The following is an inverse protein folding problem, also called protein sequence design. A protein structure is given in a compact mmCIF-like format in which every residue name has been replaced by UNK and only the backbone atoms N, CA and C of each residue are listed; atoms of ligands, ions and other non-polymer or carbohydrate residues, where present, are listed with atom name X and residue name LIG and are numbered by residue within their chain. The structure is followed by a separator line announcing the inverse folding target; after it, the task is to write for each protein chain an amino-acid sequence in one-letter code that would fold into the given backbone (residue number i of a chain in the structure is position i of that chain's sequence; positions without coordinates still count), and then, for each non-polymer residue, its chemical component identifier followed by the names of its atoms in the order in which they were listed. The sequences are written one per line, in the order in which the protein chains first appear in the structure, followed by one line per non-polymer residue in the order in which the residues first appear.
data_IF_511386099166
#
_entry.id   IF_511386099166
#
_cell.length_a   1.000
_cell.length_b   1.000
_cell.length_c   1.000
_cell.angle_alpha   90.00
_cell.angle_beta   90.00
_cell.angle_gamma   90.00
#
_symmetry.space_group_name_H-M   'P 1'
#
loop_
_entity.id
_entity.type
_entity.pdbx_description
1 polymer ?
#
# COMPACT_ATOMS: atom_id res chain seq x y z
N UNK A 1 -37.79 18.82 27.25
CA UNK A 1 -36.72 17.84 26.78
C UNK A 1 -37.34 17.01 25.54
N UNK A 2 -36.60 16.91 24.00
CA UNK A 2 -36.93 16.46 22.70
C UNK A 2 -36.24 14.95 23.16
N UNK A 3 -37.36 14.14 22.96
CA UNK A 3 -37.30 12.67 22.97
C UNK A 3 -36.60 12.26 21.52
N UNK A 4 -35.30 11.72 21.74
CA UNK A 4 -34.68 11.41 20.76
C UNK A 4 -35.20 10.09 20.39
N UNK A 5 -36.43 10.45 19.56
CA UNK A 5 -37.27 9.00 18.40
C UNK A 5 -36.02 8.18 17.70
N UNK A 6 -35.84 6.95 18.36
CA UNK A 6 -35.05 5.95 17.42
C UNK A 6 -35.63 5.73 16.20
N UNK A 7 -35.76 6.62 15.23
CA UNK A 7 -35.76 7.06 13.78
C UNK A 7 -35.29 5.62 12.84
N UNK A 8 -34.73 4.61 13.94
CA UNK A 8 -34.40 3.43 12.73
C UNK A 8 -35.22 2.88 12.28
N UNK A 9 -35.93 2.71 10.83
CA UNK A 9 -36.67 2.36 10.30
C UNK A 9 -35.98 0.34 10.03
N UNK A 10 -36.60 -0.25 10.02
CA UNK A 10 -36.58 -1.73 10.27
C UNK A 10 -35.88 -2.56 9.29
N UNK A 11 -35.73 -1.88 7.97
CA UNK A 11 -35.52 -1.76 6.82
C UNK A 11 -33.95 -1.41 6.37
N UNK A 12 -33.48 -1.29 7.22
CA UNK A 12 -31.90 -1.00 7.20
C UNK A 12 -31.22 -1.46 6.24
N UNK A 13 -31.34 -2.99 6.13
CA UNK A 13 -30.70 -4.01 5.31
C UNK A 13 -30.60 -4.03 4.03
N UNK A 14 -32.02 -3.58 3.80
CA UNK A 14 -32.47 -3.69 2.34
C UNK A 14 -32.36 -2.17 1.75
N UNK A 15 -31.83 -0.45 2.47
CA UNK A 15 -31.28 0.22 2.30
C UNK A 15 -29.64 -0.38 1.44
N UNK A 16 -28.85 -0.61 2.57
CA UNK A 16 -27.81 -1.43 2.23
C UNK A 16 -27.58 -1.90 0.92
N UNK A 17 -28.54 -2.93 0.77
CA UNK A 17 -28.45 -3.75 -0.92
C UNK A 17 -29.23 -2.87 -1.65
N UNK A 18 -29.77 -1.73 -1.49
CA UNK A 18 -30.24 -0.89 -2.67
C UNK A 18 -29.05 0.16 -3.12
N UNK A 19 -28.37 0.58 -2.23
CA UNK A 19 -27.40 1.77 -1.93
C UNK A 19 -25.76 0.86 -2.99
N UNK A 20 -25.47 -0.49 -2.72
CA UNK A 20 -24.54 -1.00 -3.15
C UNK A 20 -25.19 -1.50 -4.57
N UNK A 21 -26.84 -1.40 -5.01
CA UNK A 21 -26.97 -1.94 -6.39
C UNK A 21 -27.21 -3.96 -6.13
N UNK A 22 -27.16 -4.30 -5.01
CA UNK A 22 -27.33 -5.77 -4.89
C UNK A 22 -28.78 -5.93 -4.59
N UNK A 23 -29.57 -5.51 -4.39
CA UNK A 23 -31.09 -5.40 -4.14
C UNK A 23 -31.56 -6.24 -5.54
N UNK A 24 -32.37 -6.99 -6.00
CA UNK A 24 -33.35 -7.57 -6.87
C UNK A 24 -34.15 -6.41 -7.47
N UNK A 25 -34.41 -6.76 -8.58
CA UNK A 25 -35.31 -5.67 -9.13
C UNK A 25 -37.16 -5.62 -8.28
N UNK A 26 -37.23 -6.93 -7.79
CA UNK A 26 -38.47 -6.65 -7.20
C UNK A 26 -38.30 -6.14 -5.62
N UNK A 27 -36.92 -6.53 -4.86
CA UNK A 27 -36.90 -5.56 -3.89
C UNK A 27 -36.43 -4.10 -4.00
N UNK A 28 -35.63 -3.80 -5.05
CA UNK A 28 -35.64 -2.37 -5.10
C UNK A 28 -37.02 -1.30 -5.31
N UNK A 29 -37.49 -2.35 -6.12
CA UNK A 29 -38.90 -1.83 -6.61
C UNK A 29 -40.18 -1.46 -5.29
N UNK A 30 -39.87 -2.37 -4.55
CA UNK A 30 -40.51 -2.46 -2.99
C UNK A 30 -39.52 -1.54 -2.08
N UNK A 31 -38.74 -0.85 -2.73
CA UNK A 31 -37.85 -0.56 -1.52
C UNK A 31 -38.59 1.54 -1.97
N UNK A 32 -38.38 0.87 -3.21
CA UNK A 32 -38.68 2.58 -3.50
C UNK A 32 -40.13 2.99 -3.34
N UNK A 33 -40.79 2.02 -3.44
CA UNK A 33 -42.29 2.94 -2.61
C UNK A 33 -42.49 2.73 -1.10
N UNK A 34 -41.23 2.65 -0.54
CA UNK A 34 -41.38 2.13 0.65
C UNK A 34 -40.68 4.14 1.09
N UNK A 35 -40.08 4.44 0.16
CA UNK A 35 -38.66 5.52 0.04
C UNK A 35 -39.90 6.73 0.23
N UNK A 36 -41.22 6.73 -0.57
CA UNK A 36 -42.57 7.33 -0.82
C UNK A 36 -42.92 7.87 0.60
N UNK A 37 -42.92 6.58 1.73
CA UNK A 37 -43.88 6.95 2.65
C UNK A 37 -42.78 7.11 3.78
N UNK A 38 -41.63 6.47 3.56
CA UNK A 38 -40.55 6.93 4.94
C UNK A 38 -39.50 8.07 5.28
N UNK A 39 -39.75 9.07 5.92
CA UNK A 39 -39.20 10.14 6.05
C UNK A 39 -37.78 9.46 6.00
N UNK A 40 -37.69 9.08 7.51
CA UNK A 40 -36.74 8.66 8.15
C UNK A 40 -35.38 7.86 6.86
N UNK A 41 -36.06 6.73 5.98
CA UNK A 41 -35.25 5.98 4.84
C UNK A 41 -34.74 6.90 3.92
N UNK A 42 -35.58 8.01 3.56
CA UNK A 42 -35.03 9.07 2.36
C UNK A 42 -33.70 10.06 3.17
N UNK A 43 -33.97 10.19 4.33
CA UNK A 43 -33.34 11.09 5.05
C UNK A 43 -31.74 10.38 5.13
N UNK A 44 -31.46 8.90 5.69
CA UNK A 44 -31.05 7.94 5.48
C UNK A 44 -30.08 8.20 3.99
N UNK A 45 -30.57 7.57 3.21
CA UNK A 45 -30.46 7.56 1.81
C UNK A 45 -29.67 9.02 1.57
N UNK A 46 -30.34 10.24 1.59
CA UNK A 46 -29.54 11.60 1.64
C UNK A 46 -28.55 11.40 1.92
N UNK A 47 -28.48 10.93 3.38
CA UNK A 47 -26.77 11.12 4.42
C UNK A 47 -25.85 10.41 3.51
N UNK A 48 -26.31 8.99 2.96
CA UNK A 48 -25.12 8.61 2.44
C UNK A 48 -24.74 8.99 1.33
N UNK A 49 -25.61 9.92 0.49
CA UNK A 49 -25.08 10.17 -0.93
C UNK A 49 -24.15 11.74 -0.90
N UNK A 50 -24.41 12.12 0.49
CA UNK A 50 -23.61 13.26 0.43
C UNK A 50 -22.19 12.39 0.81
N UNK A 51 -22.02 11.11 1.46
CA UNK A 51 -20.55 10.44 1.68
C UNK A 51 -20.20 10.04 0.60
N UNK A 52 -20.93 9.78 -0.14
CA UNK A 52 -20.22 9.49 -1.68
C UNK A 52 -19.37 10.01 -2.56
N UNK A 53 -20.31 11.08 -2.79
CA UNK A 53 -20.28 12.59 -2.95
C UNK A 53 -18.75 13.00 -2.48
N UNK A 54 -18.28 13.01 -1.11
CA UNK A 54 -17.43 13.43 -0.72
C UNK A 54 -16.17 12.72 -0.82
N UNK A 55 -16.66 11.03 -1.23
CA UNK A 55 -15.21 10.27 -1.45
C UNK A 55 -15.27 10.67 -2.78
N UNK A 56 -15.69 10.75 -3.65
CA UNK A 56 -15.87 10.94 -4.89
C UNK A 56 -14.83 12.41 -5.62
N UNK A 57 -15.08 13.64 -5.15
CA UNK A 57 -14.36 14.77 -4.89
C UNK A 57 -12.67 14.18 -3.83
N UNK A 58 -12.70 13.49 -2.97
CA UNK A 58 -11.36 13.52 -2.75
C UNK A 58 -10.57 12.21 -3.81
N UNK A 59 -11.33 11.34 -4.10
CA UNK A 59 -10.69 10.70 -5.26
C UNK A 59 -10.38 11.49 -6.17
N UNK A 60 -11.34 12.06 -6.57
CA UNK A 60 -10.92 13.05 -8.25
C UNK A 60 -9.66 14.23 -7.78
N UNK A 61 -9.75 14.34 -6.74
CA UNK A 61 -8.46 15.31 -6.62
C UNK A 61 -7.03 14.25 -6.16
N UNK A 62 -7.07 13.16 -5.63
CA UNK A 62 -6.03 12.43 -5.51
C UNK A 62 -5.54 12.19 -6.86
N UNK A 63 -6.60 11.70 -7.96
CA UNK A 63 -6.25 11.60 -9.36
C UNK A 63 -5.39 12.67 -10.26
N UNK A 64 -6.24 13.82 -10.11
CA UNK A 64 -5.43 15.02 -10.12
C UNK A 64 -3.83 15.05 -10.25
N UNK A 65 -3.48 14.38 -8.74
CA UNK A 65 -2.72 14.96 -8.42
C UNK A 65 -1.32 13.63 -9.02
N UNK A 66 -1.75 13.02 -9.84
CA UNK A 66 -1.35 11.43 -9.96
C UNK A 66 -0.98 11.75 -11.10
N UNK A 67 0.54 11.42 -11.88
CA UNK A 67 0.71 11.08 -13.67
C UNK A 67 -0.27 10.59 -14.32
N UNK A 68 -0.75 10.88 -14.99
CA UNK A 68 -2.15 10.54 -16.34
C UNK A 68 -1.56 9.17 -16.65
N UNK A 69 -1.03 8.23 -16.39
CA UNK A 69 -0.60 6.47 -17.14
C UNK A 69 -2.14 7.12 -18.15
N UNK A 70 -1.86 7.51 -19.47
CA UNK A 70 -2.48 7.83 -20.68
C UNK A 70 -2.39 6.46 -21.00
N UNK A 71 -3.52 5.42 -20.20
CA UNK A 71 -4.04 4.02 -20.90
C UNK A 71 -5.15 4.62 -22.35
N UNK A 72 -5.25 5.49 -22.61
CA UNK A 72 -5.69 6.39 -23.48
C UNK A 72 -5.40 6.01 -24.63
N UNK A 73 -3.90 5.73 -24.63
CA UNK A 73 -2.85 5.85 -25.98
C UNK A 73 -2.81 4.20 -26.23
N UNK A 74 -2.86 3.47 -25.35
CA UNK A 74 -3.20 1.53 -25.55
C UNK A 74 -4.55 1.52 -25.87
N UNK A 75 -5.28 1.93 -25.75
CA UNK A 75 -6.75 1.69 -26.36
C UNK A 75 -7.42 2.47 -27.96
N UNK A 76 -6.65 3.12 -28.32
CA UNK A 76 -6.71 3.59 -29.58
C UNK A 76 -7.09 2.31 -30.57
N UNK A 77 -8.22 1.52 -30.43
CA UNK A 77 -8.91 0.27 -31.24
C UNK A 77 -9.65 1.08 -32.09
N UNK A 78 -9.26 0.87 -33.70
CA UNK A 78 -9.92 1.39 -34.95
C UNK A 78 -11.44 1.20 -34.10
N UNK A 79 -12.11 2.65 -33.99
CA UNK A 79 -13.11 2.42 -34.02
C UNK A 79 -14.08 2.90 -35.35
N UNK A 80 -14.95 1.04 -35.72
CA UNK A 80 -15.08 0.64 -36.59
C UNK A 80 -16.13 -0.17 -36.85
N UNK A 81 -16.78 -0.61 -35.32
CA UNK A 81 -17.47 -1.50 -34.96
C UNK A 81 -18.67 -1.17 -33.96
N UNK A 82 -19.27 -0.04 -34.01
CA UNK A 82 -20.33 0.39 -33.36
C UNK A 82 -21.45 -1.00 -33.84
N UNK A 83 -21.89 -1.85 -33.03
CA UNK A 83 -23.21 -2.44 -33.38
C UNK A 83 -23.27 -3.04 -31.88
N UNK A 84 -24.94 -2.62 -31.37
CA UNK A 84 -25.48 -2.68 -30.36
C UNK A 84 -25.13 -3.48 -29.48
N UNK A 85 -24.86 -3.66 -28.25
CA UNK A 85 -24.35 -5.09 -27.89
C UNK A 85 -24.37 -4.67 -25.78
N UNK A 86 -25.83 -5.34 -25.90
CA UNK A 86 -26.14 -5.43 -24.14
C UNK A 86 -25.21 -5.41 -22.86
N UNK A 87 -25.40 -4.35 -22.01
CA UNK A 87 -24.57 -4.51 -21.10
C UNK A 87 -24.00 -5.56 -19.96
N UNK A 88 -24.78 -6.79 -20.20
CA UNK A 88 -24.38 -8.03 -19.22
C UNK A 88 -23.19 -8.90 -19.38
N UNK A 89 -23.03 -8.91 -20.37
CA UNK A 89 -21.65 -9.62 -21.03
C UNK A 89 -20.10 -9.14 -20.76
N UNK A 90 -20.05 -8.00 -20.17
CA UNK A 90 -18.81 -7.87 -20.43
C UNK A 90 -17.99 -7.55 -19.13
N UNK A 91 -18.28 -8.54 -17.89
CA UNK A 91 -17.39 -8.72 -16.49
C UNK A 91 -16.38 -10.31 -16.96
N UNK A 92 -16.81 -11.08 -17.89
CA UNK A 92 -16.20 -12.30 -18.30
C UNK A 92 -14.71 -11.90 -19.23
N UNK A 93 -15.35 -10.60 -19.97
CA UNK A 93 -14.20 -10.26 -20.65
C UNK A 93 -13.07 -8.98 -19.96
N UNK A 94 -13.85 -8.63 -18.98
CA UNK A 94 -13.01 -7.92 -17.82
C UNK A 94 -11.96 -8.86 -16.94
N UNK A 95 -12.37 -10.21 -16.57
CA UNK A 95 -11.62 -11.39 -15.92
C UNK A 95 -11.07 -12.22 -17.33
N UNK A 96 -11.25 -12.33 -18.36
CA UNK A 96 -10.23 -12.63 -19.46
C UNK A 96 -8.82 -11.90 -19.24
N UNK A 97 -9.09 -10.43 -19.42
CA UNK A 97 -7.98 -9.66 -19.19
C UNK A 97 -7.47 -9.66 -17.95
N UNK A 98 -7.47 -9.41 -17.10
CA UNK A 98 -7.43 -9.85 -15.46
C UNK A 98 -6.76 -10.84 -15.63
N UNK A 99 -7.10 -12.33 -15.74
CA UNK A 99 -6.59 -13.44 -16.53
C UNK A 99 -4.94 -12.94 -16.97
N UNK A 100 -5.45 -12.38 -18.08
CA UNK A 100 -3.89 -12.49 -19.11
C UNK A 100 -2.72 -11.78 -18.23
N UNK A 101 -3.27 -10.62 -17.36
CA UNK A 101 -2.32 -9.79 -16.34
C UNK A 101 -1.48 -10.53 -15.48
N UNK A 102 -2.30 -11.60 -15.09
CA UNK A 102 -1.32 -12.38 -13.97
C UNK A 102 -0.98 -13.56 -14.32
N UNK A 103 -1.15 -14.29 -15.78
CA UNK A 103 -0.31 -14.72 -16.83
C UNK A 103 1.07 -14.30 -16.82
N UNK A 104 0.94 -13.12 -16.94
CA UNK A 104 2.69 -12.26 -17.59
C UNK A 104 2.81 -11.84 -16.03
N UNK A 105 2.60 -12.17 -15.14
CA UNK A 105 3.15 -11.88 -13.80
C UNK A 105 4.38 -12.42 -13.10
N UNK A 106 5.17 -11.75 -13.34
CA UNK A 106 6.39 -12.72 -12.65
C UNK A 106 6.35 -13.59 -11.79
N UNK A 107 7.23 -14.53 -11.76
CA UNK A 107 7.10 -16.19 -10.65
C UNK A 107 6.54 -15.97 -9.41
N UNK A 108 7.99 -15.10 -9.33
CA UNK A 108 7.57 -14.13 -7.01
C UNK A 108 6.21 -13.91 -6.78
N UNK A 109 5.38 -13.55 -8.14
CA UNK A 109 4.02 -12.82 -7.71
C UNK A 109 2.56 -14.11 -7.66
N UNK A 110 3.48 -14.88 -8.04
CA UNK A 110 2.56 -16.05 -7.94
C UNK A 110 2.91 -17.18 -6.63
N UNK A 111 4.13 -17.07 -5.95
CA UNK A 111 4.07 -17.25 -4.77
C UNK A 111 3.96 -16.77 -3.58
N UNK A 112 3.25 -15.32 -3.75
CA UNK A 112 2.89 -14.64 -3.28
C UNK A 112 1.34 -15.14 -2.99
N UNK A 113 0.31 -15.07 -3.78
CA UNK A 113 -0.81 -15.46 -4.24
C UNK A 113 -1.44 -17.09 -2.86
N UNK A 114 -0.34 -17.65 -3.24
CA UNK A 114 -0.80 -19.15 -2.63
C UNK A 114 -0.62 -18.84 -1.36
N UNK A 115 0.70 -18.43 -0.95
CA UNK A 115 0.95 -17.91 0.50
C UNK A 115 -0.60 -17.17 1.07
N UNK A 116 -0.77 -15.65 0.39
CA UNK A 116 -2.03 -15.02 0.82
C UNK A 116 -3.03 -15.98 0.99
N UNK A 117 -3.50 -17.11 -0.28
CA UNK A 117 -4.93 -17.45 0.18
C UNK A 117 -4.51 -18.58 1.42
N UNK A 118 -3.73 -18.95 1.44
CA UNK A 118 -3.05 -20.33 2.92
C UNK A 118 -3.14 -19.01 4.08
N UNK A 119 -2.72 -17.66 4.02
CA UNK A 119 -3.20 -16.90 5.22
C UNK A 119 -4.73 -16.78 5.31
N UNK A 120 -5.25 -16.71 4.23
CA UNK A 120 -6.85 -15.86 4.17
C UNK A 120 -7.50 -17.53 5.01
N UNK A 121 -7.44 -18.72 4.23
CA UNK A 121 -7.76 -19.67 4.54
C UNK A 121 -7.40 -20.41 6.17
N UNK A 122 -6.32 -19.93 6.45
CA UNK A 122 -5.87 -20.30 7.80
C UNK A 122 -6.57 -19.65 9.06
N UNK A 123 -6.75 -18.13 8.11
CA UNK A 123 -8.15 -17.05 9.08
C UNK A 123 -9.14 -17.22 9.23
N UNK A 124 -9.87 -17.74 7.98
CA UNK A 124 -11.28 -17.67 7.64
C UNK A 124 -11.17 -19.58 8.61
N UNK A 125 -10.85 -20.26 8.88
CA UNK A 125 -10.84 -21.84 9.68
C UNK A 125 -10.61 -21.05 11.25
N UNK A 126 -9.79 -19.91 11.89
CA UNK A 126 -9.69 -19.77 13.05
C UNK A 126 -11.18 -18.95 13.20
N UNK A 127 -11.54 -18.10 12.21
CA UNK A 127 -13.01 -17.22 12.47
C UNK A 127 -14.04 -18.32 12.16
N UNK A 128 -13.52 -19.63 11.97
CA UNK A 128 -15.41 -20.67 12.26
C UNK A 128 -14.81 -20.98 13.17
N UNK A 129 -13.91 -21.32 13.95
CA UNK A 129 -13.16 -21.98 15.18
C UNK A 129 -14.14 -20.94 16.30
N UNK A 130 -14.18 -19.50 16.04
CA UNK A 130 -14.44 -18.71 17.01
C UNK A 130 -12.92 -18.38 17.90
N UNK A 131 -12.10 -18.73 17.88
CA UNK A 131 -10.76 -18.50 18.28
C UNK A 131 -10.90 -17.18 18.83
N UNK A 132 -11.00 -16.37 20.15
CA UNK A 132 -10.56 -15.28 20.36
C UNK A 132 -8.99 -15.24 20.51
N UNK A 133 -8.40 -14.51 19.83
CA UNK A 133 -6.90 -13.83 19.72
C UNK A 133 -6.97 -13.06 20.35
N UNK A 134 -6.59 -12.74 21.71
CA UNK A 134 -6.65 -11.96 22.39
C UNK A 134 -5.08 -11.57 22.67
N UNK A 135 -4.63 -10.08 22.01
CA UNK A 135 -3.38 -9.56 22.35
C UNK A 135 -3.50 -9.03 23.49
N UNK A 136 -2.42 -9.88 24.69
CA UNK A 136 -2.13 -8.98 25.89
C UNK A 136 -0.71 -8.70 26.28
N UNK A 137 -0.61 -7.64 26.74
CA UNK A 137 0.78 -7.34 27.25
C UNK A 137 2.21 -8.47 27.78
N UNK A 138 1.34 -9.72 27.65
CA UNK A 138 2.12 -10.79 28.16
C UNK A 138 2.36 -11.37 26.59
N UNK A 139 1.90 -11.42 25.60
CA UNK A 139 2.49 -12.03 24.71
C UNK A 139 0.69 -12.48 23.39
N UNK A 140 0.74 -13.30 22.85
CA UNK A 140 0.07 -13.86 22.23
C UNK A 140 -1.11 -15.30 22.94
N UNK A 141 -2.02 -14.63 23.05
CA UNK A 141 -2.64 -16.20 24.11
C UNK A 141 -4.05 -16.63 22.84
N UNK A 142 -3.79 -17.55 22.43
CA UNK A 142 -4.76 -18.26 21.53
C UNK A 142 -5.85 -19.34 22.58
N UNK A 143 -6.92 -18.44 22.82
CA UNK A 143 -7.80 -19.84 23.51
C UNK A 143 -8.64 -20.40 22.46
N UNK A 144 -7.94 -21.66 22.36
CA UNK A 144 -8.91 -22.99 21.15
C UNK A 144 -9.59 -23.52 22.35
N UNK A 145 -11.07 -23.16 22.56
CA UNK A 145 -12.34 -23.66 23.61
C UNK A 145 -12.86 -25.09 22.63
N UNK A 146 -11.72 -25.83 22.51
CA UNK A 146 -12.30 -27.40 23.04
C UNK A 146 -12.92 -27.82 23.84
N UNK A 147 -14.51 -28.08 23.59
CA UNK A 147 -15.38 -28.00 24.80
C UNK A 147 -14.44 -29.38 25.94
N UNK A 148 -14.71 -28.32 27.41
CA UNK A 148 -15.52 -28.77 28.29
C UNK A 148 -16.29 -28.28 28.76
N UNK A 149 -17.85 -28.89 28.68
CA UNK A 149 -18.86 -28.28 29.62
C UNK A 149 -18.81 -27.68 31.11
N UNK A 150 -18.20 -26.94 31.46
CA UNK A 150 -18.50 -25.56 33.14
C UNK A 150 -18.97 -25.24 32.70
N UNK A 151 -20.24 -25.14 33.10
CA UNK A 151 -21.51 -24.29 33.70
C UNK A 151 -20.99 -23.76 34.87
N UNK A 152 -20.40 -22.34 34.18
CA UNK A 152 -19.99 -21.29 35.86
C UNK A 152 -21.37 -20.52 36.31
N UNK A 153 -21.61 -20.78 37.48
CA UNK A 153 -22.86 -19.90 38.15
C UNK A 153 -22.61 -18.99 37.98
N UNK A 154 -22.84 -17.51 37.67
CA UNK A 154 -23.69 -16.33 37.37
C UNK A 154 -23.17 -15.56 38.66
N UNK A 155 -22.17 -14.98 39.23
CA UNK A 155 -21.23 -14.10 39.55
C UNK A 155 -21.43 -12.99 38.80
N UNK A 156 -22.00 -12.39 39.42
CA UNK A 156 -22.26 -10.66 38.63
C UNK A 156 -21.26 -9.84 39.16
N UNK A 157 -20.39 -9.91 38.39
CA UNK A 157 -19.07 -8.95 38.38
C UNK A 157 -19.70 -7.62 37.93
N UNK A 158 -19.15 -7.16 38.75
CA UNK A 158 -19.84 -5.26 38.07
C UNK A 158 -18.61 -5.17 37.11
N UNK A 159 -19.21 -5.11 35.79
CA UNK A 159 -18.82 -4.48 34.74
C UNK A 159 -17.99 -3.10 34.96
N UNK A 160 -16.64 -3.48 34.47
CA UNK A 160 -15.49 -1.85 34.72
C UNK A 160 -16.31 -0.93 33.73
N UNK A 161 -16.56 -0.04 33.94
CA UNK A 161 -16.50 1.08 32.84
C UNK A 161 -15.87 0.81 31.66
N UNK A 162 -16.41 0.60 30.54
CA UNK A 162 -16.55 0.72 29.24
C UNK A 162 -15.02 1.90 28.99
N UNK A 163 -13.94 1.79 28.40
CA UNK A 163 -13.12 2.84 27.80
C UNK A 163 -13.31 4.48 27.68
N UNK A 164 -13.90 4.79 28.67
CA UNK A 164 -14.40 6.29 28.16
C UNK A 164 -13.59 6.85 27.43
N UNK A 165 -14.40 7.22 25.97
CA UNK A 165 -14.22 7.76 24.33
C UNK A 165 -13.30 9.08 24.92
N UNK A 166 -11.59 9.03 25.00
CA UNK A 166 -11.00 10.05 25.21
C UNK A 166 -11.59 11.53 24.51
N UNK A 167 -12.81 12.14 24.98
CA UNK A 167 -12.74 13.81 24.24
C UNK A 167 -11.80 14.58 24.64
N UNK A 168 -10.90 14.45 23.63
CA UNK A 168 -9.50 15.07 23.39
C UNK A 168 -10.15 16.91 23.47
N UNK A 169 -9.20 17.59 24.60
CA UNK A 169 -9.81 18.86 24.91
C UNK A 169 -8.84 19.79 23.89
N UNK A 170 -9.43 20.94 23.31
CA UNK A 170 -9.16 21.66 22.27
C UNK A 170 -7.53 21.97 22.57
N UNK A 171 -6.87 21.78 23.62
CA UNK A 171 -5.21 22.22 23.49
C UNK A 171 -4.60 21.17 23.51
N UNK A 172 -5.12 19.72 23.84
CA UNK A 172 -4.70 18.66 23.22
C UNK A 172 -4.53 18.18 21.32
N UNK A 173 -5.79 18.98 21.19
CA UNK A 173 -5.79 19.30 19.22
C UNK A 173 -4.67 20.57 18.65
N UNK A 174 -4.50 21.32 19.48
CA UNK A 174 -3.63 22.17 19.43
C UNK A 174 -2.22 21.57 19.29
N UNK A 175 -1.62 21.29 20.48
CA UNK A 175 -0.76 20.10 20.35
C UNK A 175 -0.49 19.03 19.30
N UNK A 176 -1.16 18.34 19.06
CA UNK A 176 -1.30 16.94 18.09
C UNK A 176 -1.23 17.75 16.83
N UNK A 177 -1.82 18.64 16.36
CA UNK A 177 -1.54 19.53 15.02
C UNK A 177 -0.49 20.27 15.36
N UNK A 178 0.57 20.98 15.96
CA UNK A 178 1.08 21.85 16.07
C UNK A 178 2.49 20.84 15.81
N UNK A 179 2.91 19.14 16.37
CA UNK A 179 3.33 18.17 16.41
C UNK A 179 3.77 17.69 15.23
N UNK A 180 2.07 17.55 14.56
CA UNK A 180 2.35 16.82 12.97
C UNK A 180 3.19 17.71 12.15
N UNK A 181 2.85 19.33 12.10
CA UNK A 181 2.90 20.06 11.34
C UNK A 181 4.58 20.46 11.21
N UNK A 182 5.02 20.25 13.09
CA UNK A 182 6.86 20.13 12.71
C UNK A 182 7.25 18.67 12.32
N UNK A 183 6.71 17.67 12.33
CA UNK A 183 7.06 15.91 12.12
C UNK A 183 7.37 16.38 10.45
N UNK A 184 6.35 17.24 9.71
CA UNK A 184 6.12 17.05 7.99
C UNK A 184 7.12 18.30 7.92
N UNK A 185 7.46 19.42 8.71
CA UNK A 185 8.61 20.19 8.22
C UNK A 185 9.87 19.25 8.17
N UNK A 186 10.23 18.92 9.28
CA UNK A 186 11.65 17.72 9.44
C UNK A 186 11.64 16.88 8.10
N UNK A 187 10.34 16.24 7.92
CA UNK A 187 10.70 15.43 6.51
C UNK A 187 10.98 15.84 5.52
N UNK A 188 10.48 16.95 4.65
CA UNK A 188 10.70 17.91 3.68
C UNK A 188 11.90 18.61 3.91
N UNK A 189 12.81 18.76 5.04
CA UNK A 189 14.06 19.43 5.34
C UNK A 189 15.15 18.03 4.59
N UNK A 190 15.01 16.74 5.33
CA UNK A 190 15.38 15.51 5.13
C UNK A 190 15.64 15.64 3.56
N UNK A 191 14.07 15.25 3.11
CA UNK A 191 14.08 15.20 1.74
C UNK A 191 14.93 15.84 0.54
N UNK A 192 14.96 17.51 1.08
CA UNK A 192 15.71 18.52 0.41
C UNK A 192 17.00 18.04 0.88
N UNK A 193 17.83 17.86 2.28
CA UNK A 193 18.75 17.56 2.43
C UNK A 193 19.33 16.56 1.57
N UNK A 194 18.49 15.33 1.40
CA UNK A 194 18.69 13.76 0.45
C UNK A 194 19.15 14.05 -1.16
N UNK A 195 18.23 15.00 -1.66
CA UNK A 195 18.56 15.59 -3.15
C UNK A 195 19.52 16.21 -3.05
N UNK A 196 20.20 17.02 -2.77
CA UNK A 196 21.36 17.94 -2.99
C UNK A 196 22.55 17.37 -2.57
N UNK A 197 22.51 16.28 -1.31
CA UNK A 197 23.75 14.92 -1.83
C UNK A 197 23.66 14.00 -3.04
N UNK A 198 22.03 13.62 -3.40
CA UNK A 198 22.11 12.63 -4.89
C UNK A 198 22.85 14.15 -5.42
N UNK A 199 22.74 15.28 -5.80
CA UNK A 199 23.48 16.00 -6.74
C UNK A 199 24.54 16.35 -6.80
N UNK A 200 25.04 16.48 -5.45
CA UNK A 200 26.34 16.49 -5.53
C UNK A 200 27.12 15.37 -5.93
N UNK A 201 26.56 14.01 -5.25
CA UNK A 201 27.43 12.09 -5.51
C UNK A 201 27.30 12.30 -7.48
N UNK A 202 25.94 12.84 -7.96
CA UNK A 202 25.78 12.88 -9.74
C UNK A 202 27.15 14.15 -10.12
N UNK A 203 27.04 15.10 -9.67
CA UNK A 203 28.19 15.87 -10.17
C UNK A 203 29.22 15.49 -10.16
N UNK A 204 29.90 15.00 -9.02
CA UNK A 204 31.51 14.46 -8.45
C UNK A 204 31.69 12.72 -9.62
N UNK A 205 30.94 11.89 -9.96
CA UNK A 205 30.30 11.05 -11.25
C UNK A 205 31.10 11.61 -12.41
N UNK A 206 29.97 12.74 -12.51
CA UNK A 206 30.19 13.76 -14.11
C UNK A 206 31.82 14.13 -14.12
N UNK A 207 32.10 14.38 -13.34
CA UNK A 207 33.88 15.08 -13.24
C UNK A 207 34.41 13.96 -13.24
N UNK A 208 34.68 12.80 -12.58
CA UNK A 208 35.08 11.52 -12.91
C UNK A 208 35.66 11.42 -14.55
N UNK A 209 34.04 11.51 -15.36
CA UNK A 209 34.43 10.88 -16.72
C UNK A 209 34.69 11.90 -17.58
N UNK A 210 35.03 13.10 -17.11
CA UNK A 210 35.16 14.04 -17.91
C UNK A 210 36.08 14.35 -17.70
N UNK A 211 37.05 13.82 -16.82
CA UNK A 211 38.88 13.60 -16.62
C UNK A 211 39.50 13.75 -17.88
N UNK A 212 40.05 14.18 -18.93
CA UNK A 212 40.69 14.35 -19.97
C UNK A 212 41.51 12.92 -19.79
N UNK A 213 41.29 11.72 -20.50
CA UNK A 213 42.07 10.46 -20.70
C UNK A 213 43.24 11.36 -21.49
N UNK A 214 44.04 11.89 -20.96
CA UNK A 214 45.86 12.68 -21.49
C UNK A 214 46.25 10.71 -21.86
N UNK A 215 45.58 10.50 -23.23
CA UNK A 215 46.31 9.60 -23.59
C UNK A 215 47.76 10.06 -24.29
N UNK A 216 49.26 9.63 -23.37
CA UNK A 216 50.28 10.55 -23.56
C UNK A 216 50.45 9.24 -24.90
N UNK A 217 50.01 9.89 -26.46
CA UNK A 217 50.91 9.71 -27.60
C UNK A 217 51.96 10.27 -27.73
N UNK A 218 52.89 8.88 -27.47
CA UNK A 218 54.07 9.08 -27.51
C UNK A 218 54.44 8.68 -28.74
N UNK A 219 54.02 9.11 -29.86
CA UNK A 219 54.45 9.18 -30.95
C UNK A 219 55.70 8.35 -30.86
N UNK A 220 55.50 7.26 -32.21
CA UNK A 220 56.59 6.68 -32.80
C UNK A 220 57.42 7.25 -33.47
N UNK A 221 58.93 6.96 -32.69
CA UNK A 221 60.02 7.80 -33.30
C UNK A 221 61.16 6.55 -32.52
N UNK A 222 61.20 5.71 -32.67
CA UNK A 222 62.63 4.70 -32.30
C UNK A 222 62.86 3.82 -33.83
N UNK A 223 64.09 4.14 -34.98
CA UNK A 223 64.24 3.79 -35.68
C UNK A 223 65.01 2.41 -35.36
N UNK A 224 64.82 1.23 -36.07
CA UNK A 224 65.32 -0.27 -35.62
C UNK A 224 67.22 -0.14 -35.69
N UNK A 225 67.17 -0.59 -34.45
CA UNK A 225 68.20 -1.79 -34.09
C UNK A 225 68.53 -2.63 -33.19
N UNK A 226 69.14 -3.93 -33.64
CA UNK A 226 69.11 -4.94 -33.24
C UNK A 226 69.65 -5.15 -31.71
N UNK A 227 68.99 -6.13 -30.79
CA UNK A 227 69.69 -7.12 -30.04
C UNK A 227 69.34 -7.06 -28.64
N UNK A 228 68.96 -8.14 -28.05
CA UNK A 228 69.32 -8.58 -26.82
C UNK A 228 68.15 -8.64 -25.61
N UNK A 229 67.29 -9.95 -25.67
CA UNK A 229 66.55 -10.26 -24.32
C UNK A 229 68.02 -9.67 -23.00
N UNK A 230 66.99 -10.13 -21.92
CA UNK A 230 66.17 -11.09 -21.40
C UNK A 230 65.30 -10.39 -20.67
N UNK A 231 64.17 -11.12 -20.23
CA UNK A 231 63.87 -12.13 -19.12
C UNK A 231 63.59 -11.79 -17.58
N UNK A 232 62.71 -10.69 -17.09
CA UNK A 232 62.49 -10.40 -15.76
C UNK A 232 61.50 -9.42 -15.71
N UNK A 233 60.59 -9.43 -16.09
CA UNK A 233 59.22 -8.33 -15.81
C UNK A 233 57.94 -9.05 -15.59
N UNK A 234 57.62 -10.24 -15.62
CA UNK A 234 56.63 -11.16 -15.14
C UNK A 234 56.14 -11.36 -13.73
N UNK A 235 57.36 -10.47 -12.87
CA UNK A 235 56.70 -11.16 -11.54
C UNK A 235 56.39 -9.59 -10.78
N UNK A 236 56.11 -8.70 -10.90
CA UNK A 236 55.46 -7.29 -10.52
C UNK A 236 54.23 -7.01 -10.81
N UNK A 237 53.51 -7.26 -12.07
CA UNK A 237 52.61 -7.38 -12.38
C UNK A 237 51.55 -8.07 -11.51
N UNK A 238 51.56 -9.03 -11.00
CA UNK A 238 50.50 -9.76 -10.25
C UNK A 238 50.47 -9.05 -8.45
N UNK A 239 51.54 -8.09 -8.39
CA UNK A 239 51.14 -7.45 -6.86
C UNK A 239 50.59 -6.64 -6.62
N UNK A 240 49.76 -6.02 -8.00
CA UNK A 240 48.77 -4.46 -7.65
C UNK A 240 47.65 -4.62 -7.85
N UNK A 241 46.96 -6.36 -7.76
CA UNK A 241 45.66 -6.26 -8.10
C UNK A 241 45.00 -7.11 -6.63
N UNK A 242 45.43 -6.71 -5.48
CA UNK A 242 45.07 -7.93 -4.17
C UNK A 242 45.07 -6.65 -3.25
N UNK A 243 44.82 -5.29 -3.38
CA UNK A 243 44.75 -4.68 -2.04
C UNK A 243 43.53 -3.41 -2.54
N UNK A 244 42.76 -3.43 -1.54
CA UNK A 244 41.72 -2.41 -1.47
C UNK A 244 40.50 -3.54 -1.84
N UNK A 245 39.72 -4.48 -1.07
CA UNK A 245 38.60 -5.08 -1.29
C UNK A 245 38.24 -5.29 0.50
N UNK A 246 38.74 -4.77 1.59
CA UNK A 246 38.50 -4.29 2.88
C UNK A 246 37.60 -3.26 2.69
N UNK A 247 36.40 -3.25 3.87
CA UNK A 247 36.11 -2.21 4.68
C UNK A 247 35.06 -1.42 3.91
N UNK A 248 33.97 -2.27 3.17
CA UNK A 248 32.51 -1.91 3.35
C UNK A 248 31.95 -2.15 5.01
N UNK A 249 31.36 -1.46 5.08
CA UNK A 249 30.52 -1.39 6.35
C UNK A 249 29.23 -2.46 6.32
N UNK A 250 29.59 -3.37 7.36
CA UNK A 250 28.29 -4.29 7.38
C UNK A 250 26.98 -3.53 7.95
N UNK A 251 25.67 -3.77 7.49
CA UNK A 251 24.41 -3.26 7.88
C UNK A 251 24.14 -3.42 8.97
N UNK A 252 25.20 -4.28 10.08
CA UNK A 252 24.62 -4.86 11.53
C UNK A 252 24.89 -3.67 11.96
N UNK A 253 26.30 -2.87 11.94
CA UNK A 253 26.97 -1.56 12.82
C UNK A 253 25.96 -0.45 12.55
N UNK A 254 24.79 -0.12 11.77
CA UNK A 254 24.04 0.45 11.86
C UNK A 254 22.75 0.42 13.07
N UNK A 255 22.49 -0.48 13.25
CA UNK A 255 21.15 -1.13 14.16
C UNK A 255 21.34 -1.62 15.59
N UNK A 256 22.33 -1.66 16.24
CA UNK A 256 22.95 -2.08 17.30
C UNK A 256 23.90 -0.79 18.06
N UNK A 257 22.68 -0.23 19.09
CA UNK A 257 22.70 0.39 19.99
C UNK A 257 22.12 1.58 20.39
N UNK A 258 20.70 0.69 21.35
CA UNK A 258 19.40 1.68 22.23
C UNK A 258 19.32 1.06 23.37
N UNK A 259 20.22 0.83 24.21
CA UNK A 259 20.04 1.21 25.65
C UNK A 259 19.63 2.14 25.87
#
# INVERSE_FOLDING_TARGET
MNKITNNSCARREELVAYLYGEAQSAQASAFERHLENCAACRDELTAFAFVREGVGEWRADLLKGAPSLSLAGALALPSSQLATARPERDWRRAFAALREFFTLSPVWLQAGTVAAALVICALAALAVVRAEVRWDESGIAVNTHSGSMQQRPASVTPIPPAPVERIYTQQEIEQLTAQLSAANQQLEETRTQLQTAQQRVARAERQKDSAPVIRNATAKNEPTRKRRAPRHEEAQLKRNLNTDDEELPTLLDLFGETD
#
